data_IF_096347409918
#
_entry.id   IF_096347409918
#
_cell.length_a   1.000
_cell.length_b   1.000
_cell.length_c   1.000
_cell.angle_alpha   90.00
_cell.angle_beta   90.00
_cell.angle_gamma   90.00
#
_symmetry.space_group_name_H-M   'P 1'
#
loop_
_entity.id
_entity.type
_entity.pdbx_description
1 polymer ?
#
# COMPACT_ATOMS: atom_id res chain seq x y z
N UNK A 1 5.90 29.63 10.29
CA UNK A 1 7.60 28.94 9.78
C UNK A 1 8.12 29.67 8.84
N UNK A 2 9.42 29.63 9.20
CA UNK A 2 10.63 30.94 8.82
C UNK A 2 11.99 29.74 8.29
N UNK A 3 12.76 30.09 7.29
CA UNK A 3 13.66 29.58 6.42
C UNK A 3 14.38 29.04 7.30
N UNK A 4 14.87 29.99 8.69
CA UNK A 4 16.08 29.34 9.87
C UNK A 4 15.36 28.42 10.60
N UNK A 5 14.32 28.07 11.12
CA UNK A 5 13.24 27.34 11.64
C UNK A 5 13.52 26.27 11.05
N UNK A 6 13.21 25.98 9.85
CA UNK A 6 12.85 24.48 9.41
C UNK A 6 14.28 24.16 8.97
N UNK A 7 15.45 24.58 8.96
CA UNK A 7 17.07 24.73 8.40
C UNK A 7 17.09 23.75 9.88
N UNK A 8 16.62 24.46 11.27
CA UNK A 8 17.26 23.88 12.82
C UNK A 8 16.50 22.67 12.98
N UNK A 9 14.93 22.78 11.96
CA UNK A 9 14.48 21.22 12.45
C UNK A 9 15.08 20.50 11.88
N UNK A 10 15.45 19.95 10.43
CA UNK A 10 16.27 19.20 9.82
C UNK A 10 17.49 19.16 10.12
N UNK A 11 18.46 19.66 10.61
CA UNK A 11 19.59 19.67 11.31
C UNK A 11 19.39 18.82 12.52
N UNK A 12 18.59 18.95 12.96
CA UNK A 12 18.35 18.32 14.78
C UNK A 12 17.70 17.13 13.89
N UNK A 13 17.42 16.23 12.99
CA UNK A 13 17.32 14.89 12.55
C UNK A 13 18.27 14.35 11.38
N UNK A 14 19.32 15.59 11.43
CA UNK A 14 20.12 14.49 10.75
C UNK A 14 21.37 14.16 11.71
N UNK A 15 22.14 12.66 11.16
CA UNK A 15 22.66 11.90 12.47
C UNK A 15 23.78 11.88 12.75
N UNK A 16 24.46 13.17 11.74
CA UNK A 16 25.82 14.09 12.25
C UNK A 16 25.54 15.24 12.57
N UNK A 17 26.29 16.47 13.47
CA UNK A 17 26.01 17.16 13.66
C UNK A 17 26.70 18.22 12.80
N UNK A 18 26.73 18.69 11.66
CA UNK A 18 27.02 19.83 10.84
C UNK A 18 25.96 21.06 10.68
N UNK A 19 27.08 21.81 9.65
CA UNK A 19 26.65 23.07 9.06
C UNK A 19 25.78 22.51 7.50
N UNK A 20 24.37 22.47 7.24
CA UNK A 20 24.08 22.59 6.13
C UNK A 20 24.03 23.48 5.08
N UNK A 21 24.43 23.08 3.86
CA UNK A 21 24.07 23.79 2.79
C UNK A 21 22.70 23.56 1.89
N UNK A 22 22.30 24.78 1.65
CA UNK A 22 21.05 24.73 1.39
C UNK A 22 20.95 24.10 -0.49
N UNK A 23 21.75 23.56 -1.07
CA UNK A 23 21.64 22.84 -2.06
C UNK A 23 22.26 21.17 -2.14
N UNK A 24 22.53 21.07 -0.97
CA UNK A 24 23.08 19.56 -0.51
C UNK A 24 22.12 18.70 -0.28
N UNK A 25 21.99 17.22 -0.65
CA UNK A 25 21.05 16.35 -1.08
C UNK A 25 20.94 15.56 0.43
N UNK A 26 19.42 16.14 1.19
CA UNK A 26 19.61 15.76 2.75
C UNK A 26 19.01 14.28 2.79
N UNK A 27 19.14 13.63 1.65
CA UNK A 27 19.04 11.58 2.03
C UNK A 27 20.62 11.35 2.00
N UNK A 28 21.45 12.11 1.01
CA UNK A 28 22.36 11.76 1.25
C UNK A 28 23.62 11.89 2.28
N UNK A 29 22.94 12.70 3.13
CA UNK A 29 23.03 13.80 4.33
C UNK A 29 22.92 12.42 5.52
N UNK A 30 22.12 11.62 5.20
CA UNK A 30 21.49 10.19 6.11
C UNK A 30 19.80 10.69 6.54
N UNK A 31 18.94 11.58 6.08
CA UNK A 31 18.09 11.79 6.25
C UNK A 31 16.89 10.80 6.04
N UNK A 32 16.42 9.95 6.94
CA UNK A 32 16.02 9.04 6.41
C UNK A 32 13.89 9.73 6.18
N UNK A 33 13.82 8.06 5.17
CA UNK A 33 12.30 8.83 4.90
C UNK A 33 10.99 8.78 5.87
N UNK A 34 11.34 7.97 7.00
CA UNK A 34 10.42 8.20 8.20
C UNK A 34 10.87 9.15 8.86
N UNK A 35 12.03 10.02 8.58
CA UNK A 35 12.40 11.13 9.21
C UNK A 35 11.52 12.34 8.67
N UNK A 36 11.62 12.08 6.96
CA UNK A 36 10.66 13.36 6.58
C UNK A 36 9.28 13.19 6.67
N UNK A 37 8.88 11.48 6.88
CA UNK A 37 7.43 11.51 7.25
C UNK A 37 6.85 12.14 8.35
N UNK A 38 7.56 12.42 9.15
CA UNK A 38 7.33 12.95 10.55
C UNK A 38 7.82 14.16 10.41
N UNK A 39 8.51 15.01 9.44
CA UNK A 39 8.39 16.77 9.10
C UNK A 39 7.01 16.92 8.51
N UNK A 40 6.57 16.38 7.44
CA UNK A 40 5.62 16.54 7.06
C UNK A 40 4.04 16.49 7.60
N UNK A 41 4.24 15.42 8.55
CA UNK A 41 3.23 15.32 9.40
C UNK A 41 3.16 16.55 10.67
N UNK A 42 4.17 17.05 11.00
CA UNK A 42 4.75 18.13 12.00
C UNK A 42 3.93 19.41 11.03
N UNK A 43 4.56 19.56 10.02
CA UNK A 43 4.56 20.95 9.36
C UNK A 43 3.34 21.46 8.93
N UNK A 44 2.45 20.11 9.04
CA UNK A 44 1.01 19.51 8.45
C UNK A 44 -0.02 20.20 9.37
N UNK A 45 0.44 19.59 10.89
CA UNK A 45 -0.24 20.37 11.66
C UNK A 45 -0.49 21.99 11.98
N UNK A 46 1.25 22.41 11.39
CA UNK A 46 1.03 23.81 11.44
C UNK A 46 0.35 24.89 10.35
N UNK A 47 0.12 23.30 9.54
CA UNK A 47 -1.17 24.31 8.46
C UNK A 47 -0.49 24.48 6.68
N UNK A 48 0.95 23.98 6.81
CA UNK A 48 1.44 24.15 5.91
C UNK A 48 1.28 22.60 5.00
N UNK A 49 0.94 22.41 3.59
CA UNK A 49 0.34 21.66 2.73
C UNK A 49 1.39 21.73 1.48
N UNK A 50 2.04 20.55 2.09
CA UNK A 50 3.51 19.91 1.45
C UNK A 50 3.31 17.80 1.37
N UNK A 51 3.28 17.61 0.40
CA UNK A 51 3.12 16.20 0.48
C UNK A 51 4.75 15.57 0.61
N UNK A 52 4.92 14.32 1.26
CA UNK A 52 6.08 13.42 0.82
C UNK A 52 6.91 13.67 -0.80
N UNK A 53 5.87 12.69 -0.99
CA UNK A 53 6.55 13.18 -2.62
C UNK A 53 6.92 14.42 -3.15
N UNK A 54 6.76 15.47 -3.06
CA UNK A 54 6.73 16.51 -3.58
C UNK A 54 8.50 16.96 -3.05
N UNK A 55 8.68 16.60 -1.71
CA UNK A 55 10.17 16.69 -1.02
C UNK A 55 10.84 15.89 -1.74
N UNK A 56 10.42 14.63 -2.02
CA UNK A 56 11.49 13.31 -2.59
C UNK A 56 12.21 14.08 -4.18
N UNK A 57 11.29 14.61 -4.86
CA UNK A 57 11.80 15.17 -6.19
C UNK A 57 12.90 15.89 -6.21
N UNK A 58 12.76 17.11 -5.43
CA UNK A 58 14.24 17.87 -4.46
C UNK A 58 14.44 18.03 -3.43
N UNK A 59 14.81 16.85 -2.99
CA UNK A 59 15.66 17.09 -1.56
C UNK A 59 16.79 17.55 -1.13
N UNK A 60 16.36 18.89 -1.24
CA UNK A 60 17.08 19.83 -0.49
C UNK A 60 16.97 20.80 0.02
N UNK A 61 17.27 21.51 0.96
CA UNK A 61 16.69 22.72 2.25
C UNK A 61 16.23 23.71 1.08
N UNK A 62 16.61 24.03 -0.13
CA UNK A 62 15.80 25.21 -0.99
C UNK A 62 15.26 24.90 -1.74
N UNK A 63 14.96 23.32 -2.03
CA UNK A 63 13.67 23.09 -2.64
C UNK A 63 12.47 22.88 -1.70
N UNK A 64 12.94 22.37 -0.66
CA UNK A 64 11.95 22.20 0.42
C UNK A 64 11.17 23.26 0.80
N UNK A 65 12.28 24.46 0.86
CA UNK A 65 11.78 25.63 1.26
C UNK A 65 10.47 26.31 0.41
N UNK A 66 11.45 26.18 -1.27
CA UNK A 66 10.27 27.23 -2.45
C UNK A 66 8.99 25.71 -2.23
N UNK A 67 8.52 25.02 -1.72
CA UNK A 67 7.65 24.10 -1.69
C UNK A 67 6.59 24.25 -0.83
N UNK A 68 7.19 25.19 0.57
CA UNK A 68 6.77 25.25 1.86
C UNK A 68 5.97 26.86 1.27
N UNK A 69 6.93 27.47 1.06
CA UNK A 69 6.23 29.05 0.73
C UNK A 69 5.08 28.91 -0.32
N UNK A 70 5.17 28.13 -0.90
CA UNK A 70 4.12 28.05 -2.68
C UNK A 70 3.17 27.76 -1.94
N UNK A 71 3.00 26.65 -0.53
CA UNK A 71 2.13 26.29 0.60
C UNK A 71 1.50 27.26 1.01
N UNK A 72 2.33 28.44 1.72
CA UNK A 72 1.86 29.29 2.55
C UNK A 72 1.61 30.65 1.48
N UNK A 73 1.68 31.05 0.61
CA UNK A 73 1.16 31.88 -0.11
C UNK A 73 0.15 31.57 -0.74
N UNK A 74 -0.69 30.32 -1.13
CA UNK A 74 -2.36 29.81 -1.18
C UNK A 74 -3.02 29.81 -0.48
N UNK A 75 -2.55 29.84 1.47
CA UNK A 75 -3.68 30.51 2.13
C UNK A 75 -3.89 31.54 2.01
N UNK A 76 -3.47 32.67 1.64
CA UNK A 76 -3.31 34.35 1.81
C UNK A 76 -4.88 34.41 0.95
N UNK A 77 -5.34 33.40 0.17
CA UNK A 77 -6.26 33.80 -1.06
C UNK A 77 -7.68 32.31 -0.78
N UNK A 78 -7.61 31.56 0.48
CA UNK A 78 -8.55 30.79 0.66
C UNK A 78 -8.87 30.13 2.32
N UNK A 79 -9.29 31.31 2.98
CA UNK A 79 -10.19 30.63 4.35
C UNK A 79 -11.44 29.52 3.41
N UNK A 80 -11.09 28.61 3.38
CA UNK A 80 -12.19 27.20 3.05
C UNK A 80 -11.83 26.10 3.93
N UNK A 81 -11.74 25.29 4.81
CA UNK A 81 -11.57 24.10 5.46
C UNK A 81 -12.20 22.77 4.63
N UNK A 82 -10.68 22.55 3.36
CA UNK A 82 -11.47 21.44 2.55
C UNK A 82 -11.64 20.10 3.14
N UNK A 83 -12.59 19.76 3.87
CA UNK A 83 -12.80 18.03 4.33
C UNK A 83 -12.32 17.85 3.11
N UNK A 84 -11.46 16.11 3.34
CA UNK A 84 -11.17 15.42 2.11
C UNK A 84 -12.46 15.52 1.29
N UNK A 85 -12.43 15.56 0.20
CA UNK A 85 -13.30 15.44 -1.07
C UNK A 85 -13.15 14.08 -1.51
N UNK A 86 -13.95 12.81 -0.65
CA UNK A 86 -13.76 11.25 -1.38
C UNK A 86 -13.63 11.11 -2.60
N UNK A 87 -13.00 11.20 -3.45
CA UNK A 87 -12.62 11.27 -4.95
C UNK A 87 -13.84 10.12 -5.56
N UNK A 88 -14.54 10.91 -5.96
CA UNK A 88 -15.87 9.83 -6.96
C UNK A 88 -14.80 8.57 -7.79
N UNK A 89 -15.04 7.35 -7.77
CA UNK A 89 -14.95 6.35 -8.72
C UNK A 89 -14.74 6.61 -10.03
N UNK A 90 -15.38 7.32 -10.77
CA UNK A 90 -15.48 7.82 -11.88
C UNK A 90 -14.04 8.78 -12.21
N UNK A 91 -13.69 9.01 -11.10
CA UNK A 91 -12.14 10.01 -11.29
C UNK A 91 -10.85 9.19 -10.59
N UNK A 92 -11.52 8.40 -10.24
CA UNK A 92 -10.25 7.08 -9.93
C UNK A 92 -9.48 6.03 -11.11
N UNK A 93 -10.74 6.16 -12.07
CA UNK A 93 -9.97 5.90 -13.53
C UNK A 93 -8.84 6.57 -14.40
N UNK A 94 -8.70 7.88 -13.59
CA UNK A 94 -7.80 8.65 -14.02
C UNK A 94 -6.61 8.42 -13.37
N UNK A 95 -5.30 8.41 -13.68
CA UNK A 95 -4.19 8.29 -12.93
C UNK A 95 -4.16 9.47 -11.41
N UNK A 96 -4.26 9.23 -10.33
CA UNK A 96 -4.27 10.11 -9.24
C UNK A 96 -3.20 9.73 -7.53
N UNK A 97 -2.07 10.92 -6.89
CA UNK A 97 -1.44 10.57 -6.56
C UNK A 97 -1.67 9.44 -5.28
N UNK A 98 -0.98 9.22 -4.97
CA UNK A 98 -0.48 7.80 -4.12
C UNK A 98 -0.21 8.89 -2.68
N UNK A 99 -1.16 7.77 -1.36
CA UNK A 99 -0.98 8.82 -0.26
C UNK A 99 0.63 8.67 0.02
N UNK A 100 1.18 9.77 1.06
CA UNK A 100 2.31 9.80 1.83
C UNK A 100 3.01 7.85 2.36
N UNK A 101 1.79 7.36 2.69
CA UNK A 101 1.92 5.86 2.87
C UNK A 101 2.53 4.67 1.89
N UNK A 102 1.59 5.01 1.26
CA UNK A 102 1.77 4.63 0.36
C UNK A 102 3.00 4.49 -1.07
N UNK A 103 2.82 5.89 -0.60
CA UNK A 103 4.76 6.59 -1.70
C UNK A 103 5.65 6.06 -0.97
N UNK A 104 5.35 5.94 0.47
CA UNK A 104 6.73 5.17 0.95
C UNK A 104 6.69 3.50 1.18
N UNK A 105 6.34 2.94 0.90
CA UNK A 105 5.82 1.30 0.19
C UNK A 105 6.25 1.14 -1.26
N UNK A 106 5.81 2.55 -1.87
CA UNK A 106 6.40 1.99 -3.46
C UNK A 106 7.62 1.97 -3.25
N UNK A 107 8.22 3.65 -3.00
CA UNK A 107 9.56 3.53 -2.99
C UNK A 107 9.85 2.51 -2.31
N UNK A 108 10.04 1.69 -1.42
CA UNK A 108 10.71 0.55 -0.57
C UNK A 108 10.56 0.16 -1.36
N UNK A 109 10.23 -0.74 -2.67
CA UNK A 109 10.67 -2.04 -3.72
C UNK A 109 10.88 -1.97 -4.48
N UNK A 110 11.30 -0.59 -4.52
CA UNK A 110 12.59 -0.14 -5.64
C UNK A 110 14.03 -1.37 -5.38
N UNK A 111 14.63 -2.14 -5.62
CA UNK A 111 15.50 -2.74 -5.67
C UNK A 111 17.07 -1.68 -5.87
N UNK A 112 17.05 -0.62 -6.33
CA UNK A 112 18.23 0.35 -6.19
C UNK A 112 18.39 1.09 -5.13
N UNK A 113 17.44 0.75 -4.42
CA UNK A 113 17.55 2.07 -3.14
C UNK A 113 18.59 0.98 -1.89
N UNK A 114 19.26 1.67 -1.02
CA UNK A 114 19.84 0.67 -0.29
C UNK A 114 19.64 -0.43 0.83
N UNK A 115 18.29 -0.25 0.89
CA UNK A 115 17.21 -0.77 1.73
C UNK A 115 15.74 -1.52 1.12
N UNK A 116 16.22 -1.07 -0.39
CA UNK A 116 14.91 -1.25 -1.25
C UNK A 116 14.60 -2.96 -1.74
N UNK A 117 13.60 -3.52 -2.48
CA UNK A 117 13.17 -4.83 -3.04
C UNK A 117 12.38 -5.48 -1.97
N UNK A 118 12.03 -4.88 -0.93
CA UNK A 118 11.24 -5.31 -0.04
C UNK A 118 9.92 -5.46 -0.44
N UNK A 119 9.23 -6.00 -0.59
CA UNK A 119 7.48 -5.80 -1.24
C UNK A 119 6.81 -5.72 0.28
N UNK A 120 6.21 -4.78 0.90
CA UNK A 120 4.96 -4.46 1.80
C UNK A 120 3.63 -5.62 1.50
N UNK A 121 3.86 -6.96 1.74
CA UNK A 121 2.88 -7.95 1.63
C UNK A 121 2.21 -8.38 2.86
N UNK A 122 1.35 -8.82 3.07
CA UNK A 122 0.53 -9.17 4.18
C UNK A 122 0.04 -10.71 3.62
N UNK A 123 0.42 -11.87 4.33
CA UNK A 123 0.18 -13.17 4.12
C UNK A 123 -0.49 -13.97 4.81
N UNK A 124 -1.80 -14.52 4.97
CA UNK A 124 -2.64 -15.12 5.74
C UNK A 124 -3.55 -15.83 5.50
N UNK A 125 -3.38 -17.34 6.53
CA UNK A 125 -3.78 -18.46 6.10
C UNK A 125 -5.24 -18.59 7.06
N UNK A 126 -6.23 -19.19 6.88
CA UNK A 126 -7.68 -19.21 7.08
C UNK A 126 -8.16 -20.64 7.04
N UNK A 127 -8.10 -21.52 8.23
CA UNK A 127 -8.78 -22.72 8.54
C UNK A 127 -10.00 -22.83 8.38
N UNK A 128 -10.44 -23.94 7.86
CA UNK A 128 -12.03 -24.07 7.72
C UNK A 128 -12.60 -25.35 7.28
N UNK A 129 -13.36 -26.07 6.92
CA UNK A 129 -14.44 -27.16 6.58
C UNK A 129 -15.42 -26.64 5.73
N UNK A 130 -15.83 -27.50 4.77
CA UNK A 130 -16.60 -28.10 3.72
C UNK A 130 -16.78 -26.25 2.76
N UNK A 131 -15.54 -25.80 2.29
CA UNK A 131 -15.66 -24.55 1.32
C UNK A 131 -16.08 -24.83 0.07
N UNK A 132 -16.81 -24.33 -0.57
CA UNK A 132 -17.70 -24.74 -2.16
C UNK A 132 -16.42 -23.82 -2.62
N UNK A 133 -15.64 -23.90 -3.64
CA UNK A 133 -14.67 -23.60 -4.46
C UNK A 133 -15.13 -22.12 -5.52
N UNK A 134 -15.95 -22.78 -5.80
CA UNK A 134 -16.93 -21.78 -6.86
C UNK A 134 -17.71 -20.73 -6.43
N UNK A 135 -17.93 -21.04 -5.14
CA UNK A 135 -19.04 -19.98 -4.14
C UNK A 135 -18.20 -19.16 -3.82
N UNK A 136 -17.02 -19.84 -3.52
CA UNK A 136 -15.45 -18.46 -2.81
C UNK A 136 -15.59 -17.97 -3.97
N UNK A 137 -14.74 -18.33 -5.17
CA UNK A 137 -14.71 -17.48 -6.01
C UNK A 137 -15.69 -16.18 -6.71
N UNK A 138 -16.85 -16.73 -6.79
CA UNK A 138 -18.39 -15.84 -6.84
C UNK A 138 -17.96 -14.67 -5.70
N UNK A 139 -17.78 -14.59 -4.18
CA UNK A 139 -17.76 -14.10 -3.63
C UNK A 139 -16.38 -13.07 -3.55
N UNK A 140 -15.23 -13.86 -3.90
CA UNK A 140 -14.02 -13.10 -3.92
C UNK A 140 -14.66 -12.15 -5.17
N UNK A 141 -15.07 -12.05 -6.59
CA UNK A 141 -15.25 -11.39 -7.48
C UNK A 141 -16.25 -10.07 -7.09
N UNK A 142 -17.59 -10.68 -6.43
CA UNK A 142 -18.11 -9.42 -5.42
C UNK A 142 -17.47 -8.60 -5.15
N UNK A 143 -16.36 -9.07 -4.10
CA UNK A 143 -15.47 -7.76 -3.10
C UNK A 143 -14.84 -7.43 -3.82
N UNK A 144 -14.13 -7.58 -4.71
CA UNK A 144 -13.17 -7.39 -6.48
C UNK A 144 -13.56 -5.99 -6.92
N UNK A 145 -15.11 -6.35 -7.18
CA UNK A 145 -15.93 -5.20 -7.81
C UNK A 145 -16.57 -3.96 -6.99
N UNK A 146 -16.26 -4.58 -5.92
CA UNK A 146 -17.42 -3.87 -4.91
C UNK A 146 -16.37 -2.80 -4.04
N UNK A 147 -14.58 -3.09 -3.68
CA UNK A 147 -13.86 -2.34 -3.27
C UNK A 147 -12.66 -1.98 -4.40
N UNK A 148 -12.97 -0.43 -5.16
CA UNK A 148 -12.18 -0.55 -6.07
C UNK A 148 -10.42 -0.44 -5.65
N UNK A 149 -10.20 -0.26 -4.18
CA UNK A 149 -8.62 -0.57 -3.92
C UNK A 149 -7.75 -1.92 -4.07
N UNK A 150 -8.64 -3.52 -4.24
CA UNK A 150 -8.58 -4.35 -4.62
C UNK A 150 -8.36 -4.75 -6.34
N UNK A 151 -8.46 -3.28 -7.21
CA UNK A 151 -8.23 -3.36 -8.51
C UNK A 151 -7.28 -1.95 -9.14
N UNK A 152 -6.45 -1.63 -7.98
CA UNK A 152 -5.58 -0.50 -7.81
C UNK A 152 -4.36 -1.34 -8.88
N UNK A 153 -4.07 0.03 -9.56
CA UNK A 153 -3.14 -0.35 -10.41
C UNK A 153 -1.43 0.53 -10.18
N UNK A 154 -0.58 0.41 -9.93
CA UNK A 154 0.66 1.29 -9.43
C UNK A 154 1.06 1.47 -10.69
N UNK A 155 1.71 2.92 -11.05
CA UNK A 155 2.45 3.37 -12.16
C UNK A 155 3.57 4.14 -12.36
N UNK A 156 4.44 3.53 -12.86
CA UNK A 156 6.05 3.81 -12.58
C UNK A 156 6.28 5.67 -12.22
N UNK A 157 5.20 6.57 -12.42
CA UNK A 157 5.60 7.69 -12.18
C UNK A 157 5.26 7.90 -10.68
N UNK A 158 4.88 7.13 -9.81
CA UNK A 158 4.35 7.06 -8.35
C UNK A 158 2.78 7.45 -8.26
N UNK A 159 2.15 7.54 -9.17
CA UNK A 159 0.76 7.46 -9.15
C UNK A 159 -0.14 6.07 -9.45
N UNK A 160 -1.66 6.15 -9.46
CA UNK A 160 -2.38 4.99 -9.26
C UNK A 160 -3.72 5.57 -10.08
N UNK A 161 -4.32 3.54 -10.46
CA UNK A 161 -5.85 3.78 -11.08
C UNK A 161 -6.00 3.11 -10.32
N UNK A 162 -7.65 2.99 -10.91
CA UNK A 162 -8.57 2.23 -10.48
C UNK A 162 -9.00 1.40 -12.22
N UNK A 163 -8.47 0.02 -11.68
CA UNK A 163 -8.81 -0.73 -13.35
C UNK A 163 -10.54 -1.22 -13.69
N UNK A 164 -10.97 -0.89 -14.81
CA UNK A 164 -12.26 -1.93 -14.76
C UNK A 164 -12.33 -3.07 -14.28
N UNK A 165 -11.64 -3.80 -14.48
CA UNK A 165 -11.55 -5.27 -14.23
C UNK A 165 -10.35 -5.71 -13.07
N UNK A 166 -10.76 -6.73 -12.30
CA UNK A 166 -9.22 -6.86 -11.45
C UNK A 166 -8.45 -7.85 -11.83
N UNK A 167 -7.29 -8.29 -11.35
CA UNK A 167 -6.30 -8.78 -12.46
C UNK A 167 -6.83 -10.23 -12.53
N UNK A 168 -6.94 -10.55 -11.68
CA UNK A 168 -7.78 -12.17 -11.70
C UNK A 168 -8.69 -12.73 -11.15
N UNK A 169 -10.48 -12.93 -12.30
CA UNK A 169 -10.97 -13.42 -11.63
C UNK A 169 -11.25 -14.71 -10.84
N UNK A 170 -10.23 -15.69 -10.74
CA UNK A 170 -10.39 -16.86 -11.26
C UNK A 170 -9.45 -17.14 -9.95
N UNK A 171 -10.02 -18.45 -8.69
CA UNK A 171 -9.12 -18.57 -7.46
C UNK A 171 -8.38 -19.98 -7.72
N UNK A 172 -7.48 -19.96 -7.46
CA UNK A 172 -6.29 -21.18 -7.86
C UNK A 172 -6.89 -22.01 -6.56
N UNK A 173 -6.91 -23.63 -6.87
CA UNK A 173 -7.54 -24.24 -5.76
C UNK A 173 -6.49 -25.65 -5.80
N UNK A 174 -5.88 -25.96 -4.98
CA UNK A 174 -5.22 -26.93 -4.46
C UNK A 174 -5.81 -28.47 -3.49
N UNK A 175 -6.01 -29.13 -4.69
CA UNK A 175 -7.22 -30.24 -4.32
C UNK A 175 -6.11 -31.59 -3.84
N UNK A 176 -5.77 -31.06 -2.57
CA UNK A 176 -5.57 -32.64 -1.95
C UNK A 176 -6.50 -33.62 -1.35
N UNK A 177 -7.59 -33.55 -1.11
CA UNK A 177 -8.43 -34.38 -0.77
C UNK A 177 -8.30 -35.74 -0.56
N UNK A 178 -7.49 -36.22 -1.66
CA UNK A 178 -7.95 -37.83 -2.15
C UNK A 178 -5.41 -38.43 -1.49
N UNK A 179 -5.22 -37.25 -0.75
CA UNK A 179 -3.99 -37.68 -0.45
C UNK A 179 -4.02 -38.24 1.41
N UNK A 180 -3.06 -38.80 1.73
CA UNK A 180 -3.09 -38.95 3.29
C UNK A 180 -2.78 -37.39 3.70
N UNK A 181 -3.63 -37.37 4.79
CA UNK A 181 -3.33 -35.90 5.49
C UNK A 181 -2.20 -35.53 5.72
N UNK A 182 -0.67 -35.80 6.09
CA UNK A 182 0.52 -36.07 5.95
C UNK A 182 0.96 -35.68 4.86
N UNK A 183 0.47 -36.03 3.69
CA UNK A 183 1.03 -35.82 2.64
C UNK A 183 0.97 -34.55 2.01
N UNK A 184 -0.96 -34.32 2.17
CA UNK A 184 -1.71 -32.76 1.80
C UNK A 184 -0.74 -31.60 2.99
N UNK A 185 -0.78 -31.91 4.16
CA UNK A 185 -0.06 -30.76 5.00
C UNK A 185 1.45 -30.43 4.39
N UNK A 186 2.28 -31.28 3.86
CA UNK A 186 3.46 -31.67 3.18
C UNK A 186 3.46 -30.42 1.86
N UNK A 187 2.37 -31.05 0.96
CA UNK A 187 2.13 -29.67 -0.18
C UNK A 187 1.47 -28.96 0.39
N UNK A 188 0.91 -28.42 1.19
CA UNK A 188 0.51 -27.25 1.79
C UNK A 188 1.61 -26.00 1.76
N UNK A 189 2.45 -26.90 2.89
CA UNK A 189 3.88 -26.22 2.96
C UNK A 189 4.72 -25.19 1.66
N UNK A 190 4.36 -25.91 0.42
CA UNK A 190 5.02 -25.35 -0.83
C UNK A 190 3.93 -24.58 -0.85
N UNK A 191 2.73 -24.47 -0.88
CA UNK A 191 1.54 -23.37 -1.09
C UNK A 191 1.98 -21.92 -0.36
N UNK A 192 1.97 -22.13 1.02
CA UNK A 192 2.47 -21.30 1.98
C UNK A 192 3.64 -20.40 1.51
N UNK A 193 4.91 -21.52 0.97
CA UNK A 193 6.57 -20.82 0.84
C UNK A 193 6.14 -19.90 -0.01
N UNK A 194 5.60 -20.23 -1.50
CA UNK A 194 5.15 -19.85 -2.84
C UNK A 194 4.25 -18.09 -2.68
N UNK A 195 3.43 -18.10 -1.71
CA UNK A 195 2.81 -16.96 -2.06
C UNK A 195 3.45 -16.24 -0.38
N UNK A 196 3.71 -16.87 0.36
CA UNK A 196 4.20 -15.85 1.65
C UNK A 196 5.67 -15.14 1.14
N UNK A 197 6.82 -15.05 -0.16
CA UNK A 197 7.36 -15.23 -0.18
C UNK A 197 7.39 -14.34 -1.55
N UNK A 198 6.49 -14.41 -2.40
CA UNK A 198 6.20 -13.53 -3.46
C UNK A 198 6.03 -12.61 -3.27
N UNK A 199 6.92 -12.04 -4.82
CA UNK A 199 5.96 -9.90 -4.86
C UNK A 199 5.09 -9.87 -6.21
N UNK A 200 4.43 -9.19 -5.58
CA UNK A 200 3.10 -8.80 -6.37
C UNK A 200 2.89 -8.01 -7.44
N UNK A 201 2.58 -8.27 -8.78
CA UNK A 201 2.79 -7.06 -9.71
C UNK A 201 1.62 -5.95 -9.78
N UNK A 202 1.82 -5.42 -8.83
CA UNK A 202 1.40 -3.91 -8.61
C UNK A 202 0.92 -3.15 -10.08
N UNK A 203 2.03 -2.91 -10.73
CA UNK A 203 2.00 -2.72 -11.96
C UNK A 203 1.14 -2.95 -13.02
N UNK A 204 0.90 -4.57 -13.20
CA UNK A 204 -0.30 -4.79 -13.80
C UNK A 204 -1.64 -4.85 -12.82
N UNK A 205 -1.56 -4.75 -11.86
CA UNK A 205 -2.98 -4.61 -10.78
C UNK A 205 -3.23 -5.99 -10.17
N UNK A 206 -2.12 -6.90 -9.79
CA UNK A 206 -2.00 -7.20 -8.70
C UNK A 206 -1.82 -7.22 -7.82
N UNK A 207 -2.75 -6.63 -7.11
CA UNK A 207 -2.52 -5.94 -5.33
C UNK A 207 -3.14 -6.73 -4.24
N UNK A 208 -3.66 -8.04 -5.11
CA UNK A 208 -4.29 -9.25 -3.68
C UNK A 208 -4.83 -10.57 -4.61
N UNK A 209 -4.81 -11.42 -3.81
CA UNK A 209 -5.22 -12.77 -4.05
C UNK A 209 -5.92 -13.84 -3.16
N UNK A 210 -6.82 -15.04 -3.52
CA UNK A 210 -7.05 -16.04 -2.48
C UNK A 210 -7.08 -16.78 -3.37
N UNK A 211 -6.15 -18.13 -3.04
CA UNK A 211 -6.16 -19.24 -3.47
C UNK A 211 -6.61 -20.61 -2.06
N UNK A 212 -6.88 -21.43 -2.20
CA UNK A 212 -7.71 -22.40 -1.95
C UNK A 212 -7.16 -23.56 -1.47
N UNK A 213 -6.85 -24.46 -0.49
CA UNK A 213 -6.33 -25.78 -0.50
C UNK A 213 -7.28 -26.59 -0.25
N UNK A 214 -7.65 -27.83 -0.61
CA UNK A 214 -8.76 -28.36 0.15
C UNK A 214 -7.76 -30.07 0.54
N UNK A 215 -8.37 -30.34 1.89
CA UNK A 215 -7.67 -31.44 2.60
C UNK A 215 -8.48 -32.42 2.90
N UNK A 216 -8.18 -33.69 3.03
CA UNK A 216 -9.17 -34.71 3.01
C UNK A 216 -9.72 -34.67 4.48
N UNK A 217 -10.92 -35.19 5.14
CA UNK A 217 -12.01 -34.58 5.88
C UNK A 217 -12.36 -33.78 5.73
N UNK A 218 -13.07 -33.32 4.47
CA UNK A 218 -13.40 -31.65 3.92
C UNK A 218 -12.96 -30.75 4.28
N UNK A 219 -11.66 -30.66 5.13
CA UNK A 219 -10.77 -29.37 5.75
C UNK A 219 -10.41 -28.54 4.77
N UNK A 220 -10.01 -27.45 4.71
CA UNK A 220 -9.88 -26.51 3.82
C UNK A 220 -9.58 -25.10 4.45
N UNK A 221 -8.10 -24.63 3.90
CA UNK A 221 -7.43 -23.90 3.84
C UNK A 221 -7.33 -22.40 2.77
N UNK A 222 -8.21 -21.54 3.11
CA UNK A 222 -7.80 -20.34 2.51
C UNK A 222 -6.68 -19.18 2.59
N UNK A 223 -5.83 -18.81 1.63
CA UNK A 223 -5.22 -18.41 1.64
C UNK A 223 -5.16 -17.06 0.86
N UNK A 224 -4.53 -16.19 1.66
CA UNK A 224 -5.37 -14.59 1.59
C UNK A 224 -3.52 -13.56 1.18
N UNK A 225 -3.29 -13.32 0.18
CA UNK A 225 -2.10 -12.20 0.28
C UNK A 225 -2.82 -11.21 -0.63
N UNK A 226 -1.57 -10.02 -0.25
CA UNK A 226 -2.43 -8.47 0.04
C UNK A 226 -1.51 -7.26 0.02
N UNK A 227 -1.13 -6.73 -1.25
CA UNK A 227 0.00 -5.80 -0.78
C UNK A 227 -0.40 -4.59 0.35
N UNK A 228 0.34 -3.81 1.41
CA UNK A 228 -0.06 -3.58 2.23
C UNK A 228 -0.45 -1.62 1.54
N UNK A 229 0.03 -1.54 0.45
CA UNK A 229 -0.34 -0.48 -0.45
C UNK A 229 -1.72 -0.14 -0.71
N UNK A 230 -2.34 -1.44 -0.34
CA UNK A 230 -4.40 -1.21 -0.88
C UNK A 230 -5.40 -1.11 0.27
N UNK A 231 -4.48 -1.88 1.77
CA UNK A 231 -5.22 -1.73 2.68
C UNK A 231 -4.22 -2.05 3.76
N UNK A 232 -5.06 -1.44 5.22
CA UNK A 232 -4.22 -1.74 6.17
C UNK A 232 -4.90 -2.77 7.53
N UNK A 233 -4.67 -2.73 8.26
CA UNK A 233 -5.47 -3.80 9.47
C UNK A 233 -6.84 -3.60 9.43
N UNK A 234 -7.05 -2.72 9.70
CA UNK A 234 -8.50 -2.20 9.21
C UNK A 234 -9.07 -2.55 8.01
N UNK A 235 -8.69 -2.32 6.94
CA UNK A 235 -9.44 -2.53 5.99
C UNK A 235 -9.41 -4.14 5.74
N UNK A 236 -8.29 -4.98 6.07
CA UNK A 236 -8.53 -6.59 6.06
C UNK A 236 -9.42 -6.80 6.72
N UNK A 237 -9.84 -6.55 7.93
CA UNK A 237 -11.06 -6.66 8.67
C UNK A 237 -12.51 -6.47 7.64
N UNK A 238 -12.26 -5.57 7.44
CA UNK A 238 -14.08 -5.05 6.79
C UNK A 238 -13.63 -6.04 5.05
N UNK A 239 -12.58 -6.44 4.24
CA UNK A 239 -12.72 -7.10 3.49
C UNK A 239 -13.11 -8.48 4.13
N UNK A 240 -12.45 -8.84 4.81
CA UNK A 240 -12.50 -10.52 5.47
C UNK A 240 -14.34 -10.79 6.05
N UNK A 241 -14.59 -9.37 6.37
CA UNK A 241 -16.14 -9.85 7.13
C UNK A 241 -17.14 -9.62 5.57
N UNK A 242 -17.08 -8.38 4.67
CA UNK A 242 -17.69 -8.11 3.44
C UNK A 242 -17.15 -9.96 2.37
N UNK A 243 -16.33 -10.76 2.39
CA UNK A 243 -15.86 -11.28 1.98
C UNK A 243 -17.19 -12.67 2.68
N UNK A 244 -17.14 -12.75 3.81
CA UNK A 244 -18.04 -13.76 4.46
C UNK A 244 -19.21 -13.75 3.83
N UNK A 245 -19.35 -11.76 4.20
CA UNK A 245 -20.85 -11.89 3.77
C UNK A 245 -21.33 -12.22 2.56
N UNK A 246 -21.12 -11.95 0.99
CA UNK A 246 -20.87 -12.85 0.13
C UNK A 246 -21.01 -13.97 -0.21
N UNK A 247 -19.98 -14.74 0.39
CA UNK A 247 -20.02 -15.78 0.72
C UNK A 247 -21.26 -16.62 0.63
N UNK A 248 -21.88 -15.89 2.03
CA UNK A 248 -23.15 -16.73 1.96
C UNK A 248 -24.41 -15.85 1.70
N UNK A 249 -24.26 -14.93 0.66
CA UNK A 249 -25.24 -14.68 -0.35
C UNK A 249 -26.11 -13.27 0.24
N UNK A 250 -25.41 -12.75 0.81
CA UNK A 250 -25.92 -11.42 1.91
C UNK A 250 -25.65 -9.89 0.83
#
# INVERSE_FOLDING_TARGET
MEYIEIKEQIKQKLPVARDLGDSENLLELGLSSLTIMRLVNQWRKQGVKVSFGSLMENPTLEGWWALIQRSMKKKAGKKRAQKSKITPEKDMKQPFPLTDVQYAYWVGRDEEQALGGIDCHAYLEFDGGNIDPERLEKAWNVLQYHHPMLRACFLEDGTQKILDKPYCEKIKVHDFSRMSSEEAEAMAVSVRERLSHRKLKIEEGEVAGIELTLFPENRARMHVDMALLVADVQSLQILLRDLAAAYRGE
#
